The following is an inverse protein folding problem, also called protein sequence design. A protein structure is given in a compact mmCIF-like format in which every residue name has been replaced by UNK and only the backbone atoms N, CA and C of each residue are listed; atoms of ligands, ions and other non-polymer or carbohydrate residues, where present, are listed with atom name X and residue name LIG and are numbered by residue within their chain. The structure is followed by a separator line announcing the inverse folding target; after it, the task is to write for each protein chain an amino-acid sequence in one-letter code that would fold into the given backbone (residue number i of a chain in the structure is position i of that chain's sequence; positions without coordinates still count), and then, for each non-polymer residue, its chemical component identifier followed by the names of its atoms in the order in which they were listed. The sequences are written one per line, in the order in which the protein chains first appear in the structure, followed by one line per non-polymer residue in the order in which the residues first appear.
data_IF_455032569647
#
_entry.id   IF_455032569647
#
_cell.length_a   1.000
_cell.length_b   1.000
_cell.length_c   1.000
_cell.angle_alpha   90.00
_cell.angle_beta   90.00
_cell.angle_gamma   90.00
#
_symmetry.space_group_name_H-M   'P 1'
#
loop_
_entity.id
_entity.type
_entity.pdbx_description
1 polymer ?
#
# COMPACT_ATOMS: atom_id res chain seq x y z
N UNK A 1 -16.29 3.56 2.90
CA UNK A 1 -16.97 2.21 2.25
C UNK A 1 -16.08 0.35 3.17
N UNK A 2 -14.99 0.97 2.99
CA UNK A 2 -14.62 -0.74 3.29
C UNK A 2 -13.20 -0.71 3.64
N UNK A 3 -12.85 -1.14 4.71
CA UNK A 3 -11.08 -1.35 4.92
C UNK A 3 -10.47 -2.40 3.64
N UNK A 4 -8.81 -1.97 3.57
CA UNK A 4 -8.42 -2.88 2.93
C UNK A 4 -6.54 -2.62 3.69
N UNK A 5 -6.35 -3.82 2.82
CA UNK A 5 -4.86 -4.32 3.46
C UNK A 5 -3.94 -4.04 2.93
N UNK A 6 -2.72 -3.64 3.16
CA UNK A 6 -1.24 -3.50 2.32
C UNK A 6 -0.81 -4.44 2.61
N UNK A 7 0.13 -5.27 1.98
CA UNK A 7 1.26 -5.98 1.60
C UNK A 7 2.57 -5.19 1.46
N UNK A 8 3.48 -5.67 2.51
CA UNK A 8 4.86 -5.38 1.71
C UNK A 8 5.20 -6.69 0.50
N UNK A 9 5.48 -6.10 -0.96
CA UNK A 9 6.06 -6.82 -1.83
C UNK A 9 7.69 -6.63 -2.34
N UNK A 10 8.37 -7.38 -2.77
CA UNK A 10 9.38 -7.60 -3.45
C UNK A 10 9.88 -8.30 -4.73
N UNK A 11 10.60 -8.23 -5.57
CA UNK A 11 11.09 -8.75 -6.16
C UNK A 11 11.47 -10.19 -6.26
N UNK A 12 11.87 -11.03 -7.38
CA UNK A 12 12.72 -12.58 -7.07
C UNK A 12 13.96 -12.05 -6.32
N UNK A 13 14.98 -11.00 -6.81
CA UNK A 13 16.06 -11.04 -6.19
C UNK A 13 15.81 -10.59 -4.87
N UNK A 14 15.18 -10.65 -3.88
CA UNK A 14 15.01 -10.56 -2.63
C UNK A 14 14.15 -12.17 -2.19
N UNK A 15 14.24 -12.98 -2.57
CA UNK A 15 13.29 -14.29 -2.36
C UNK A 15 13.93 -14.55 -0.89
N UNK A 16 14.66 -14.70 -0.70
CA UNK A 16 15.91 -15.02 0.64
C UNK A 16 15.14 -14.61 1.95
N UNK A 17 14.61 -12.82 1.51
CA UNK A 17 14.21 -12.22 2.50
C UNK A 17 12.61 -12.09 2.66
N UNK A 18 11.86 -12.87 1.67
CA UNK A 18 10.35 -13.07 1.39
C UNK A 18 10.01 -15.27 1.98
N UNK A 19 11.58 -15.45 2.20
CA UNK A 19 10.82 -17.23 2.95
C UNK A 19 10.66 -16.97 4.44
N UNK A 20 10.84 -15.72 5.02
CA UNK A 20 10.70 -15.69 6.56
C UNK A 20 10.30 -14.36 7.08
N UNK A 21 9.50 -14.30 8.37
CA UNK A 21 9.12 -13.16 8.56
C UNK A 21 9.60 -12.22 9.30
N UNK A 22 9.75 -10.83 9.16
CA UNK A 22 10.90 -10.02 8.74
C UNK A 22 10.28 -8.98 9.81
N UNK A 23 10.97 -8.23 10.58
CA UNK A 23 10.79 -7.28 10.99
C UNK A 23 10.86 -5.78 10.35
N UNK A 24 9.97 -5.01 10.23
CA UNK A 24 10.35 -3.47 10.05
C UNK A 24 11.70 -3.26 9.77
N UNK A 25 11.76 -3.20 11.33
CA UNK A 25 13.57 -2.97 11.69
C UNK A 25 14.68 -3.24 10.98
N UNK A 26 14.76 -4.82 10.43
CA UNK A 26 15.43 -5.27 10.06
C UNK A 26 15.66 -5.07 8.44
N UNK A 27 14.56 -4.74 7.12
CA UNK A 27 13.99 -4.27 6.46
C UNK A 27 14.54 -2.51 6.20
N UNK A 28 15.24 -2.30 6.72
CA UNK A 28 15.50 -0.50 6.82
C UNK A 28 16.82 -0.80 5.74
N UNK A 29 17.49 -1.35 5.74
CA UNK A 29 18.43 -1.73 4.76
C UNK A 29 18.48 -1.82 3.59
N UNK A 30 16.87 -2.09 2.96
CA UNK A 30 16.66 -2.50 1.55
C UNK A 30 15.90 -1.24 0.91
N UNK A 31 16.30 -0.57 -0.04
CA UNK A 31 15.50 0.52 -1.13
C UNK A 31 13.86 0.17 -1.15
N UNK A 32 13.19 1.77 -0.31
CA UNK A 32 12.17 1.48 0.03
C UNK A 32 11.29 2.58 -1.00
N UNK A 33 9.96 2.12 -1.73
CA UNK A 33 9.32 2.46 -2.32
C UNK A 33 8.15 2.89 -1.62
N UNK A 34 7.79 4.28 -2.05
CA UNK A 34 6.47 4.73 -1.75
C UNK A 34 6.11 5.71 -2.46
N UNK A 35 4.75 6.02 -2.11
CA UNK A 35 4.27 7.74 -3.04
C UNK A 35 4.89 8.65 -2.57
N UNK A 36 5.01 9.52 -3.15
CA UNK A 36 5.54 10.93 -3.26
C UNK A 36 4.78 11.70 -2.20
N UNK A 37 5.70 12.75 -1.56
CA UNK A 37 4.87 13.19 -0.43
C UNK A 37 3.88 13.97 -0.74
N UNK A 38 2.94 14.56 0.66
CA UNK A 38 1.71 15.06 -0.07
C UNK A 38 0.53 14.07 -0.14
N UNK A 39 0.67 12.85 -0.41
CA UNK A 39 -0.24 11.85 -0.63
C UNK A 39 -0.50 11.36 0.50
N UNK A 40 -2.20 10.99 0.37
CA UNK A 40 -2.51 10.38 1.81
C UNK A 40 -1.58 8.77 2.02
N UNK A 41 -1.52 8.45 1.07
CA UNK A 41 -0.80 6.82 1.14
C UNK A 41 0.48 6.84 1.43
N UNK A 42 1.71 7.98 1.16
CA UNK A 42 2.58 8.55 1.97
C UNK A 42 2.58 8.96 3.38
N UNK A 43 1.33 9.46 4.13
CA UNK A 43 1.38 10.19 5.50
C UNK A 43 0.63 8.61 5.89
N UNK A 44 0.04 8.06 5.55
CA UNK A 44 -0.34 6.64 6.02
C UNK A 44 0.96 5.63 6.49
N UNK A 45 1.87 5.58 5.28
CA UNK A 45 2.85 4.86 5.74
C UNK A 45 3.82 5.87 6.82
N UNK A 46 3.83 7.08 6.69
CA UNK A 46 4.74 7.25 7.40
C UNK A 46 4.04 7.29 9.06
N UNK A 47 3.02 7.50 8.94
CA UNK A 47 2.03 7.00 10.62
C UNK A 47 2.32 5.47 11.09
N UNK A 48 2.62 4.84 10.22
CA UNK A 48 2.28 3.39 10.05
C UNK A 48 4.11 3.27 10.67
N UNK A 49 4.83 3.48 10.15
CA UNK A 49 6.08 3.50 10.68
C UNK A 49 6.51 4.06 12.36
N UNK A 50 6.02 5.27 12.30
CA UNK A 50 6.13 6.02 13.81
C UNK A 50 5.36 5.47 14.39
N UNK A 51 4.14 4.41 14.31
CA UNK A 51 3.64 3.88 15.60
C UNK A 51 4.49 2.64 15.73
N UNK A 52 5.24 1.84 14.61
CA UNK A 52 6.09 0.91 15.62
C UNK A 52 7.76 1.78 15.59
N UNK A 53 7.46 2.83 15.52
CA UNK A 53 8.55 3.29 16.52
C UNK A 53 9.90 3.51 15.58
N UNK A 54 9.47 3.37 14.33
CA UNK A 54 10.92 3.99 13.35
C UNK A 54 10.81 4.94 13.00
N UNK A 55 11.43 5.54 11.46
CA UNK A 55 11.58 6.58 10.64
C UNK A 55 11.03 5.92 9.73
N UNK A 56 9.91 6.47 8.31
CA UNK A 56 9.98 6.64 7.06
C UNK A 56 10.65 8.02 6.65
N UNK A 57 11.60 6.13 5.66
CA UNK A 57 12.56 7.47 5.14
C UNK A 57 12.83 6.28 3.65
N UNK A 58 11.42 6.78 2.43
CA UNK A 58 11.83 5.90 1.15
C UNK A 58 13.22 6.51 0.15
N UNK A 59 13.24 5.71 -0.46
CA UNK A 59 14.86 5.91 -1.36
C UNK A 59 13.91 6.05 -2.50
N UNK A 60 12.92 6.04 -2.77
CA UNK A 60 12.26 5.72 -4.09
C UNK A 60 10.97 6.66 -4.07
N UNK A 61 10.53 7.32 -5.17
CA UNK A 61 9.56 7.69 -5.01
C UNK A 61 8.69 7.14 -6.69
N UNK A 62 7.32 6.98 -5.96
CA UNK A 62 6.19 6.54 -7.58
C UNK A 62 5.05 8.01 -7.48
N UNK A 63 4.64 8.45 -8.46
CA UNK A 63 3.84 9.37 -8.76
C UNK A 63 2.60 8.49 -8.34
N UNK A 64 2.25 7.04 -8.49
CA UNK A 64 0.67 6.89 -8.07
C UNK A 64 0.97 5.20 -7.76
N UNK A 65 0.07 4.44 -7.28
CA UNK A 65 0.17 3.04 -6.50
C UNK A 65 0.21 2.17 -7.76
N UNK A 66 -0.33 2.72 -9.12
CA UNK A 66 -0.50 1.25 -10.40
C UNK A 66 1.88 1.40 -10.63
N UNK A 67 2.05 2.13 -10.32
CA UNK A 67 3.82 1.75 -10.68
C UNK A 67 4.56 1.25 -9.43
N UNK A 68 4.31 1.18 -8.61
CA UNK A 68 4.78 0.18 -7.29
C UNK A 68 5.02 -1.14 -7.97
N UNK A 69 3.94 -2.07 -8.44
CA UNK A 69 4.35 -3.60 -8.87
C UNK A 69 5.49 -3.18 -9.94
N UNK A 70 5.74 -2.67 -11.15
CA UNK A 70 6.53 -2.75 -11.97
C UNK A 70 7.63 -2.91 -11.39
N UNK A 71 7.77 -1.37 -10.80
CA UNK A 71 9.05 -0.91 -9.86
C UNK A 71 9.84 -2.44 -9.19
N UNK A 72 8.75 -2.85 -8.10
CA UNK A 72 9.11 -3.99 -7.53
C UNK A 72 9.37 -5.00 -8.04
N UNK A 73 8.50 -5.36 -9.01
CA UNK A 73 8.96 -6.51 -10.18
C UNK A 73 10.49 -6.81 -10.03
N UNK A 74 10.69 -5.41 -11.13
CA UNK A 74 12.43 -4.64 -11.41
C UNK A 74 13.22 -5.12 -10.26
N UNK A 75 12.97 -5.21 -9.50
CA UNK A 75 13.72 -5.06 -7.84
C UNK A 75 14.52 -4.23 -7.46
N UNK A 76 14.22 -2.99 -7.86
CA UNK A 76 14.39 -1.45 -7.55
C UNK A 76 14.45 -1.36 -5.92
N UNK A 77 13.66 -1.99 -5.81
CA UNK A 77 13.13 -2.03 -3.89
C UNK A 77 11.92 -2.64 -3.50
N UNK A 78 11.72 -2.45 -2.06
CA UNK A 78 10.46 -2.99 -1.70
C UNK A 78 9.36 -2.24 -1.65
N UNK A 79 8.19 -2.48 -1.14
CA UNK A 79 6.86 -1.53 -0.85
C UNK A 79 5.56 -2.26 -0.72
N UNK A 80 5.01 -1.37 -0.36
CA UNK A 80 3.90 -1.31 0.07
C UNK A 80 2.54 -1.36 -0.63
N UNK A 81 2.20 -2.39 -1.09
CA UNK A 81 0.60 -2.17 -2.06
C UNK A 81 -0.83 -3.10 -1.49
N UNK A 82 -1.84 -2.55 -2.16
CA UNK A 82 -3.21 -3.11 -1.41
C UNK A 82 -3.05 -4.61 -1.87
N UNK A 83 -3.31 -5.31 -1.34
CA UNK A 83 -3.53 -6.70 -1.23
C UNK A 83 -4.36 -7.55 -2.64
N UNK A 84 -5.17 -7.10 -2.71
CA UNK A 84 -6.27 -7.25 -3.68
C UNK A 84 -5.25 -6.91 -5.07
N UNK A 85 -4.68 -6.02 -5.92
CA UNK A 85 -3.78 -5.51 -6.46
C UNK A 85 -2.56 -6.39 -6.69
N UNK A 86 -1.48 -6.63 -5.52
CA UNK A 86 -0.51 -7.24 -5.39
C UNK A 86 -1.14 -8.60 -5.94
N UNK A 87 -2.50 -9.49 -5.51
CA UNK A 87 -2.29 -11.14 -5.52
C UNK A 87 -2.59 -11.33 -6.85
N UNK A 88 -2.86 -11.09 -7.57
CA UNK A 88 -2.48 -11.54 -9.27
C UNK A 88 -0.93 -12.06 -9.32
N UNK A 89 -0.54 -10.99 -9.09
CA UNK A 89 1.04 -10.89 -9.34
C UNK A 89 2.01 -12.06 -8.25
N UNK A 90 1.31 -12.50 -7.15
CA UNK A 90 1.87 -13.19 -5.93
C UNK A 90 1.54 -14.10 -6.83
N UNK A 91 0.53 -14.57 -7.48
CA UNK A 91 0.05 -16.11 -7.63
C UNK A 91 0.83 -16.28 -8.74
N UNK A 92 0.97 -15.72 -9.88
CA UNK A 92 2.02 -15.76 -10.82
C UNK A 92 3.48 -16.00 -10.81
N UNK A 93 4.20 -15.49 -9.28
CA UNK A 93 5.48 -15.69 -9.46
C UNK A 93 6.42 -14.32 -9.51
N UNK A 94 5.68 -13.58 -10.00
CA UNK A 94 5.97 -12.44 -10.59
C UNK A 94 6.72 -11.50 -9.79
N UNK A 95 6.08 -11.02 -8.40
CA UNK A 95 6.22 -10.50 -7.22
C UNK A 95 6.06 -11.83 -5.78
N UNK A 96 6.96 -11.28 -4.81
CA UNK A 96 6.71 -11.92 -3.69
C UNK A 96 6.69 -11.49 -2.45
N UNK A 97 5.29 -12.18 -1.72
CA UNK A 97 5.17 -11.24 -0.28
C UNK A 97 6.39 -11.35 0.78
N UNK A 98 6.49 -10.14 1.42
CA UNK A 98 7.35 -10.44 2.40
C UNK A 98 6.39 -10.47 3.55
N UNK A 99 6.25 -11.37 5.18
CA UNK A 99 5.65 -11.76 5.58
C UNK A 99 6.27 -10.51 6.97
N UNK A 100 5.30 -9.92 7.71
CA UNK A 100 6.07 -9.44 8.56
C UNK A 100 5.94 -9.76 10.17
N UNK A 101 6.32 -9.48 10.74
CA UNK A 101 5.87 -9.73 12.65
C UNK A 101 4.75 -8.74 12.91
N UNK A 102 5.37 -7.63 12.68
CA UNK A 102 4.57 -6.23 12.67
C UNK A 102 3.35 -6.18 12.12
N UNK A 103 1.90 -6.45 12.78
CA UNK A 103 0.76 -6.25 12.01
C UNK A 103 0.66 -5.50 10.53
N UNK A 104 0.43 -5.60 9.91
CA UNK A 104 0.12 -5.28 7.88
C UNK A 104 -0.66 -3.80 7.75
N UNK A 105 -0.13 -2.93 6.78
CA UNK A 105 -1.19 -1.33 7.37
C UNK A 105 -2.36 -1.64 6.95
N UNK A 106 -3.43 -0.98 7.63
CA UNK A 106 -4.42 -1.31 7.31
C UNK A 106 -5.43 -0.02 6.80
N UNK A 107 -6.00 0.18 5.84
CA UNK A 107 -6.80 1.71 5.27
C UNK A 107 -8.12 1.43 4.92
N UNK A 108 -8.42 2.24 4.60
CA UNK A 108 -10.07 2.54 4.50
C UNK A 108 -10.14 3.77 3.53
N UNK A 109 -11.08 3.19 2.32
CA UNK A 109 -12.03 3.72 1.27
C UNK A 109 -13.14 4.35 1.63
N UNK A 110 -13.04 5.79 1.78
CA UNK A 110 -14.02 6.50 2.58
C UNK A 110 -14.71 6.75 1.09
N UNK A 111 -16.07 7.53 1.22
CA UNK A 111 -16.29 8.69 0.72
C UNK A 111 -16.91 9.62 1.24
N UNK A 112 -16.65 10.84 0.85
CA UNK A 112 -16.76 12.36 1.65
C UNK A 112 -17.96 13.14 0.64
N UNK A 113 -18.70 13.73 0.75
CA UNK A 113 -19.87 14.51 0.48
C UNK A 113 -19.73 15.86 1.27
N UNK A 114 -19.60 16.74 0.17
CA UNK A 114 -19.67 18.31 0.55
C UNK A 114 -21.39 18.47 0.80
N UNK A 115 -22.26 18.65 2.22
CA UNK A 115 -23.06 18.51 2.58
C UNK A 115 -23.68 19.68 2.30
N UNK A 116 -22.72 21.20 2.44
CA UNK A 116 -23.18 22.59 1.91
C UNK A 116 -24.14 22.62 1.05
N UNK A 117 -23.92 21.64 -0.17
CA UNK A 117 -24.77 22.21 -1.31
C UNK A 117 -25.43 20.86 -1.20
N UNK A 118 -26.87 21.53 -1.92
CA UNK A 118 -27.39 20.62 -2.39
C UNK A 118 -26.89 18.96 -3.14
N UNK A 119 -27.24 17.74 -3.19
CA UNK A 119 -27.09 16.23 -4.19
C UNK A 119 -27.64 16.25 -5.03
N UNK A 120 -27.32 16.82 -6.29
CA UNK A 120 -27.59 16.54 -7.64
C UNK A 120 -28.10 14.69 -7.47
N UNK A 121 -29.02 14.38 -8.48
CA UNK A 121 -29.94 13.49 -8.46
C UNK A 121 -28.63 12.07 -9.34
N UNK A 122 -27.74 12.18 -9.71
CA UNK A 122 -26.85 11.60 -10.56
C UNK A 122 -25.60 11.10 -9.02
N UNK A 123 -25.71 12.17 -8.22
CA UNK A 123 -24.69 11.77 -6.97
C UNK A 123 -25.70 10.94 -5.80
N UNK A 124 -26.87 11.20 -6.05
CA UNK A 124 -27.15 10.66 -5.04
C UNK A 124 -27.54 9.24 -5.64
N UNK A 125 -27.63 8.45 -6.78
CA UNK A 125 -27.57 7.19 -7.43
C UNK A 125 -26.26 6.82 -7.40
N UNK A 126 -25.13 7.61 -7.48
CA UNK A 126 -23.87 6.92 -7.26
C UNK A 126 -23.00 6.37 -6.04
N UNK A 127 -23.77 7.23 -5.01
CA UNK A 127 -23.87 7.08 -3.81
C UNK A 127 -24.35 6.32 -3.09
N UNK A 128 -25.73 5.63 -3.15
CA UNK A 128 -26.23 4.37 -3.54
C UNK A 128 -25.72 3.36 -3.84
N UNK A 129 -25.14 3.58 -4.96
CA UNK A 129 -24.62 2.36 -5.66
C UNK A 129 -23.35 1.77 -4.73
N UNK A 130 -22.28 2.38 -4.14
CA UNK A 130 -21.18 2.42 -3.36
C UNK A 130 -21.52 2.23 -2.12
N UNK A 131 -22.79 2.26 -1.66
CA UNK A 131 -23.38 1.86 -0.06
C UNK A 131 -24.12 0.81 -0.06
N UNK A 132 -24.64 0.68 -1.11
CA UNK A 132 -25.34 -0.89 -1.13
C UNK A 132 -24.46 -2.20 -1.71
N UNK A 133 -23.72 -1.85 -2.11
CA UNK A 133 -22.76 -3.18 -2.22
C UNK A 133 -21.11 -3.47 -1.16
#
# INVERSE_FOLDING_TARGET
LYPFKEVLICGRDFNETAQKRQSLHDLLNIPFISLTDGTATHDSHHQYFFDNHLKFTPDIEAATTDQIIPMVKHNLGIGFCPEELARPFIETGDILQIPLIEHEPEREICLIQDMSRGTSIAVSKLINMLVEN
#
